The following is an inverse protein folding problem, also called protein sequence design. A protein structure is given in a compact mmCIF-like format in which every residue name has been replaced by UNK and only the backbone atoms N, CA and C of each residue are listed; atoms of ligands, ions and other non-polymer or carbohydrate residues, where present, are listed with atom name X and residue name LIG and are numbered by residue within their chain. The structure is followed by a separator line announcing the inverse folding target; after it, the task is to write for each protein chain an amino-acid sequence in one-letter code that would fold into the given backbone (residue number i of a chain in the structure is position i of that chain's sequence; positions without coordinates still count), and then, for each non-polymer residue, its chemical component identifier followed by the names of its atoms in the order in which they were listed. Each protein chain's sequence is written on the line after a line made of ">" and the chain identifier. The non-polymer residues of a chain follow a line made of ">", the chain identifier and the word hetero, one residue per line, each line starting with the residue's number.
data_IF_710456776880
#
_entry.id   IF_710456776880
#
_cell.length_a   1.000
_cell.length_b   1.000
_cell.length_c   1.000
_cell.angle_alpha   90.00
_cell.angle_beta   90.00
_cell.angle_gamma   90.00
#
_symmetry.space_group_name_H-M   'P 1'
#
loop_
_entity.id
_entity.type
_entity.pdbx_description
1 polymer ?
#
# COMPACT_ATOMS: atom_id res chain seq x y z
N UNK A 1 -6.50 -6.96 -12.21
CA UNK A 1 -4.88 -6.73 -12.12
C UNK A 1 -4.67 -6.95 -11.41
N UNK A 2 -3.15 -7.07 -11.19
CA UNK A 2 -2.84 -7.73 -9.18
C UNK A 2 -1.05 -7.03 -9.38
N UNK A 3 -0.64 -6.18 -8.02
CA UNK A 3 0.11 -5.77 -8.27
C UNK A 3 1.34 -6.42 -6.79
N UNK A 4 2.34 -6.21 -6.89
CA UNK A 4 3.16 -7.18 -5.28
C UNK A 4 3.91 -5.96 -5.40
N UNK A 5 3.94 -5.33 -3.85
CA UNK A 5 5.16 -5.22 -3.13
C UNK A 5 6.61 -5.20 -3.27
N UNK A 6 7.29 -4.19 -3.94
CA UNK A 6 8.84 -4.66 -3.86
C UNK A 6 9.78 -4.15 -2.85
N UNK A 7 11.07 -4.84 -2.44
CA UNK A 7 11.71 -4.45 -1.39
C UNK A 7 12.14 -3.33 -1.35
N UNK A 8 11.69 -2.15 -0.03
CA UNK A 8 11.52 -0.80 0.00
C UNK A 8 10.38 -0.03 -0.53
N UNK A 9 9.41 -0.70 -1.49
CA UNK A 9 8.13 0.09 -1.40
C UNK A 9 7.54 0.33 -0.35
N UNK A 10 6.97 1.57 -0.22
CA UNK A 10 6.17 2.06 0.56
C UNK A 10 4.28 1.64 0.09
N UNK A 11 3.32 1.38 1.06
CA UNK A 11 2.15 1.10 0.81
C UNK A 11 1.90 2.70 -0.17
N UNK A 12 1.90 3.94 0.08
CA UNK A 12 1.59 4.71 -0.28
C UNK A 12 2.10 4.53 -2.33
N UNK A 13 3.45 4.12 -2.30
CA UNK A 13 3.76 4.43 -3.79
C UNK A 13 3.45 3.12 -4.18
N UNK A 14 3.02 2.01 -4.03
CA UNK A 14 2.11 1.08 -4.34
C UNK A 14 0.72 1.75 -4.63
N UNK A 15 0.20 2.37 -3.82
CA UNK A 15 -0.97 3.34 -4.67
C UNK A 15 -1.18 3.93 -5.57
N UNK A 16 -0.29 4.84 -5.69
CA UNK A 16 0.03 5.65 -6.84
C UNK A 16 0.19 4.95 -8.30
N UNK A 17 1.40 3.86 -8.06
CA UNK A 17 1.43 2.86 -9.26
C UNK A 17 0.22 2.08 -9.62
N UNK A 18 -0.32 1.74 -8.98
CA UNK A 18 -1.34 1.32 -9.50
C UNK A 18 -3.15 1.82 -9.46
N UNK A 19 -3.29 2.78 -8.36
CA UNK A 19 -4.33 3.28 -8.88
C UNK A 19 -4.10 5.19 -9.20
N UNK A 20 -3.10 5.05 -9.41
CA UNK A 20 -3.33 6.83 -9.55
C UNK A 20 -3.10 7.60 -8.93
N UNK A 21 -3.51 7.40 -7.37
CA UNK A 21 -3.51 8.52 -6.26
C UNK A 21 -3.40 7.64 -4.75
N UNK A 22 -3.64 8.38 -3.65
CA UNK A 22 -3.26 7.93 -2.59
C UNK A 22 -4.98 8.53 -1.41
N UNK A 23 -4.94 9.55 -1.75
CA UNK A 23 -6.33 10.00 -1.27
C UNK A 23 -7.73 9.00 -0.74
N UNK A 24 -8.25 8.76 0.25
CA UNK A 24 -8.79 7.46 0.30
C UNK A 24 -8.96 6.47 0.21
N UNK A 25 -8.09 6.02 -1.18
CA UNK A 25 -6.86 4.71 -1.19
C UNK A 25 -6.64 3.80 -0.39
N UNK A 26 -5.25 4.60 0.18
CA UNK A 26 -4.33 4.31 1.19
C UNK A 26 -5.20 3.52 2.44
N UNK A 27 -6.12 4.59 2.74
CA UNK A 27 -6.77 3.96 3.87
C UNK A 27 -7.91 2.73 3.82
N UNK A 28 -8.39 2.56 2.41
CA UNK A 28 -8.89 1.80 1.96
C UNK A 28 -8.33 0.37 1.91
N UNK A 29 -7.42 0.28 1.37
CA UNK A 29 -6.44 -0.97 1.71
C UNK A 29 -5.87 -1.06 3.03
N UNK A 30 -5.84 0.20 3.73
CA UNK A 30 -5.25 -0.49 5.00
C UNK A 30 -6.46 -1.37 5.91
N UNK A 31 -7.73 -0.63 5.65
CA UNK A 31 -9.02 -1.60 6.18
C UNK A 31 -8.98 -2.75 5.57
N UNK A 32 -9.02 -3.08 4.19
CA UNK A 32 -8.84 -4.17 3.63
C UNK A 32 -8.30 -5.18 4.20
N UNK A 33 -6.98 -4.65 4.88
CA UNK A 33 -5.65 -5.96 5.07
C UNK A 33 -5.03 -4.89 6.39
N UNK A 34 -5.98 -5.88 7.07
CA UNK A 34 -5.64 -5.82 9.00
C UNK A 34 -3.91 -6.44 8.94
N UNK A 35 -3.11 -5.68 10.06
CA UNK A 35 -1.55 -6.29 9.97
C UNK A 35 -0.75 -5.78 8.91
N UNK A 36 -1.76 -4.61 8.27
CA UNK A 36 -0.36 -4.28 6.53
C UNK A 36 0.26 -3.12 7.55
N UNK A 37 -0.26 -1.89 8.20
CA UNK A 37 0.10 -0.81 8.76
C UNK A 37 0.99 -1.34 9.99
N UNK A 38 1.22 -2.80 10.77
CA UNK A 38 2.03 -2.70 11.52
C UNK A 38 3.39 -3.71 11.05
N UNK A 39 3.68 -3.27 9.82
CA UNK A 39 4.73 -3.75 8.95
C UNK A 39 5.49 -2.38 8.48
N UNK A 40 5.44 -1.13 9.60
CA UNK A 40 5.92 -0.24 8.97
C UNK A 40 5.46 0.57 7.88
N UNK A 41 6.37 2.08 7.55
CA UNK A 41 6.27 2.56 6.87
C UNK A 41 6.99 1.75 5.36
N UNK A 42 8.08 1.46 4.86
CA UNK A 42 8.51 0.50 4.71
C UNK A 42 8.45 -0.76 4.43
N UNK A 43 7.45 -1.46 3.43
CA UNK A 43 7.50 -3.09 3.61
C UNK A 43 8.81 -3.77 3.25
N UNK A 44 8.44 -5.08 4.35
CA UNK A 44 9.80 -6.17 3.46
C UNK A 44 9.89 -6.50 2.30
#
# INVERSE_FOLDING_TARGET
>A
MKTFALQGDTLDAICVRYYGRTEGVVEAVLAANPGLAELGAVLP
#
